data_IF_212229929195
#
_entry.id   IF_212229929195
#
_cell.length_a   1.000
_cell.length_b   1.000
_cell.length_c   1.000
_cell.angle_alpha   90.00
_cell.angle_beta   90.00
_cell.angle_gamma   90.00
#
_symmetry.space_group_name_H-M   'P 1'
#
loop_
_entity.id
_entity.type
_entity.pdbx_description
1 polymer ?
#
# COMPACT_ATOMS: atom_id res chain seq x y z
N UNK A 1 -12.42 -3.32 -1.64
CA UNK A 1 -10.45 -3.30 -2.07
C UNK A 1 -9.57 -3.49 -1.20
N UNK A 2 -8.75 -3.11 -1.67
CA UNK A 2 -7.07 -3.04 -0.58
C UNK A 2 -7.12 -3.22 1.03
N UNK A 3 -7.32 -1.18 1.02
CA UNK A 3 -8.18 -1.20 2.45
C UNK A 3 -8.88 -1.85 3.38
N UNK A 4 -10.19 -2.50 3.31
CA UNK A 4 -10.95 -3.47 3.90
C UNK A 4 -10.38 -4.75 3.99
N UNK A 5 -9.65 -5.69 2.64
CA UNK A 5 -9.02 -6.18 2.85
C UNK A 5 -7.48 -6.42 3.97
N UNK A 6 -7.14 -5.24 3.42
CA UNK A 6 -6.09 -5.29 4.39
C UNK A 6 -6.29 -5.01 5.98
N UNK A 7 -7.15 -4.15 6.32
CA UNK A 7 -8.01 -4.61 7.27
C UNK A 7 -8.25 -5.93 8.08
N UNK A 8 -9.10 -6.60 7.55
CA UNK A 8 -9.07 -7.96 7.85
C UNK A 8 -7.90 -8.69 8.02
N UNK A 9 -6.80 -8.55 7.38
CA UNK A 9 -5.77 -9.15 7.23
C UNK A 9 -4.82 -9.03 8.52
N UNK A 10 -4.79 -7.71 8.89
CA UNK A 10 -4.17 -6.87 9.92
C UNK A 10 -4.86 -7.81 11.44
N UNK A 11 -6.61 -7.54 11.22
CA UNK A 11 -7.40 -8.13 12.74
C UNK A 11 -6.95 -9.66 12.95
N UNK A 12 -7.10 -10.26 11.82
CA UNK A 12 -6.42 -12.01 11.74
C UNK A 12 -5.05 -12.17 12.25
N UNK A 13 -4.11 -11.42 11.81
CA UNK A 13 -3.06 -11.74 12.28
C UNK A 13 -2.90 -11.29 13.57
N UNK A 14 -3.62 -10.06 14.44
CA UNK A 14 -3.38 -9.75 15.73
C UNK A 14 -4.39 -10.96 16.26
N UNK A 15 -4.95 -12.02 16.01
CA UNK A 15 -5.54 -12.63 16.51
C UNK A 15 -7.12 -12.29 16.71
N UNK A 16 -7.59 -12.28 16.32
CA UNK A 16 -9.06 -11.74 15.70
C UNK A 16 -9.67 -12.80 14.76
N UNK A 17 -10.61 -13.69 15.56
CA UNK A 17 -11.17 -15.14 14.31
C UNK A 17 -12.02 -14.92 14.09
N UNK A 18 -12.88 -14.06 14.70
CA UNK A 18 -14.78 -13.86 14.08
C UNK A 18 -14.44 -12.87 13.81
N UNK A 19 -14.05 -12.91 12.57
CA UNK A 19 -13.76 -11.06 11.57
C UNK A 19 -14.22 -11.51 10.01
N UNK A 20 -15.23 -10.55 9.64
CA UNK A 20 -15.91 -10.77 8.38
C UNK A 20 -15.37 -9.09 7.47
N UNK A 21 -15.86 -9.80 6.11
CA UNK A 21 -15.29 -8.66 5.35
C UNK A 21 -16.53 -8.79 4.09
N UNK A 22 -17.06 -8.22 3.80
CA UNK A 22 -18.61 -8.15 3.41
C UNK A 22 -17.91 -6.84 1.59
N UNK A 23 -17.74 -7.61 0.59
CA UNK A 23 -17.86 -6.61 -0.46
C UNK A 23 -18.90 -6.99 -1.48
N UNK A 24 -19.03 -5.92 -1.79
CA UNK A 24 -20.52 -5.97 -2.84
C UNK A 24 -20.26 -6.52 -4.40
N UNK A 25 -19.44 -6.35 -4.66
CA UNK A 25 -18.82 -6.94 -5.88
C UNK A 25 -17.51 -8.13 -5.57
N UNK A 26 -16.55 -8.28 -7.10
CA UNK A 26 -15.51 -9.02 -7.00
C UNK A 26 -14.28 -8.16 -5.87
N UNK A 27 -13.49 -8.97 -5.33
CA UNK A 27 -12.50 -7.97 -4.59
C UNK A 27 -11.42 -7.13 -6.07
N UNK A 28 -11.18 -5.82 -5.68
CA UNK A 28 -10.16 -5.17 -6.43
C UNK A 28 -11.53 -4.67 -7.98
N UNK A 29 -12.54 -5.01 -7.60
CA UNK A 29 -12.90 -4.31 -9.21
C UNK A 29 -13.91 -2.91 -8.92
N UNK A 30 -13.61 -2.24 -8.07
CA UNK A 30 -13.09 -0.55 -7.57
C UNK A 30 -12.07 -0.08 -7.91
N UNK A 31 -11.84 0.79 -6.91
CA UNK A 31 -10.37 1.76 -6.91
C UNK A 31 -9.21 0.75 -7.11
N UNK A 32 -8.75 0.01 -6.49
CA UNK A 32 -7.80 -0.99 -5.98
C UNK A 32 -7.01 -1.35 -7.67
N UNK A 33 -7.85 -1.64 -8.82
CA UNK A 33 -6.96 -1.98 -10.06
C UNK A 33 -7.03 -1.03 -10.81
N UNK A 34 -7.65 0.45 -10.47
CA UNK A 34 -7.31 1.67 -11.27
C UNK A 34 -5.36 1.68 -10.60
N UNK A 35 -5.18 1.30 -9.50
CA UNK A 35 -3.80 1.90 -8.91
C UNK A 35 -2.55 1.55 -9.49
N UNK A 36 -1.58 2.64 -9.86
CA UNK A 36 -0.57 2.64 -10.91
C UNK A 36 0.49 1.22 -9.82
N UNK A 37 0.32 0.75 -9.12
CA UNK A 37 1.29 0.11 -8.31
C UNK A 37 2.52 0.94 -7.81
N UNK A 38 2.67 1.81 -7.73
CA UNK A 38 4.16 2.78 -7.52
C UNK A 38 4.06 2.46 -5.96
N UNK A 39 5.19 2.37 -4.99
CA UNK A 39 5.72 2.31 -3.57
C UNK A 39 6.82 3.74 -3.75
N UNK A 40 6.35 4.82 -3.97
CA UNK A 40 7.54 5.58 -3.46
C UNK A 40 7.63 5.95 -2.09
N UNK A 41 8.87 5.63 -1.43
CA UNK A 41 9.02 6.16 -0.17
C UNK A 41 9.35 7.54 0.25
N UNK A 42 9.32 8.40 -0.72
CA UNK A 42 9.54 9.62 -0.69
C UNK A 42 7.90 10.35 0.33
N UNK A 43 7.98 10.92 1.18
CA UNK A 43 7.22 11.53 1.94
C UNK A 43 7.64 12.64 3.00
N UNK A 44 6.97 13.66 2.78
CA UNK A 44 7.41 14.75 4.48
C UNK A 44 7.33 14.30 5.61
N UNK A 45 6.18 13.97 5.67
CA UNK A 45 5.45 13.59 7.33
C UNK A 45 6.61 12.07 7.68
N UNK A 46 6.95 12.32 8.97
CA UNK A 46 7.16 11.37 9.47
C UNK A 46 6.43 9.87 9.52
N UNK A 47 5.09 10.39 9.96
CA UNK A 47 4.09 9.30 10.23
C UNK A 47 3.56 8.49 8.93
N UNK A 48 3.43 9.21 7.86
CA UNK A 48 2.76 8.35 6.63
C UNK A 48 4.83 7.95 6.48
N UNK A 49 5.64 8.11 5.97
CA UNK A 49 7.09 7.55 5.74
C UNK A 49 7.15 6.38 6.60
N UNK A 50 6.45 6.20 7.63
CA UNK A 50 6.34 5.09 8.60
C UNK A 50 5.68 4.07 8.13
N UNK A 51 4.36 4.60 7.61
CA UNK A 51 3.62 3.74 7.11
C UNK A 51 3.74 3.24 5.90
N UNK A 52 4.04 4.07 4.97
CA UNK A 52 4.83 3.29 3.69
C UNK A 52 5.48 2.79 3.72
N UNK A 53 6.78 2.55 4.46
CA UNK A 53 8.07 1.63 5.24
C UNK A 53 7.30 0.09 5.59
N UNK A 54 6.59 0.27 6.25
CA UNK A 54 5.67 -0.80 7.10
C UNK A 54 5.03 -1.50 5.79
N UNK A 55 4.55 -0.80 4.87
CA UNK A 55 3.68 -2.05 3.92
C UNK A 55 4.76 -2.76 2.76
N UNK A 56 6.22 -1.61 2.68
CA UNK A 56 7.31 -2.08 1.71
C UNK A 56 7.50 -3.78 2.47
N UNK A 57 7.95 -3.27 3.60
CA UNK A 57 8.47 -4.35 4.46
C UNK A 57 7.54 -5.99 4.24
N UNK A 58 6.15 -4.96 4.27
CA UNK A 58 4.86 -6.42 4.24
C UNK A 58 4.86 -7.31 3.26
N UNK A 59 4.68 -6.20 2.22
CA UNK A 59 4.87 -6.85 0.43
C UNK A 59 6.30 -7.72 0.42
N UNK A 60 7.49 -7.63 0.69
CA UNK A 60 8.52 -8.56 0.84
C UNK A 60 8.21 -9.77 0.94
N UNK A 61 7.50 -9.76 2.19
CA UNK A 61 7.52 -11.17 2.98
C UNK A 61 5.87 -11.98 2.91
N UNK A 62 4.82 -11.18 1.86
CA UNK A 62 3.90 -11.39 2.20
C UNK A 62 3.33 -12.75 1.06
N UNK A 63 3.98 -13.31 -0.43
CA UNK A 63 4.57 -14.19 -0.80
C UNK A 63 5.08 -15.38 -0.33
N UNK A 64 5.77 -14.87 0.54
CA UNK A 64 6.14 -16.14 1.25
C UNK A 64 5.44 -16.73 2.63
N UNK A 65 4.97 -15.77 2.66
CA UNK A 65 3.52 -16.47 3.80
C UNK A 65 2.33 -16.91 3.00
N UNK A 66 1.92 -16.22 2.01
CA UNK A 66 0.52 -16.69 1.41
C UNK A 66 0.37 -17.49 0.51
N UNK A 67 1.86 -17.99 -0.46
CA UNK A 67 1.92 -18.59 -1.41
C UNK A 67 1.41 -17.99 -3.03
N UNK A 68 0.98 -16.30 -2.41
CA UNK A 68 0.91 -15.89 -3.89
C UNK A 68 2.00 -14.35 -4.25
N UNK A 69 2.28 -14.58 -5.72
CA UNK A 69 2.85 -13.61 -5.80
C UNK A 69 2.33 -12.21 -5.91
N UNK A 70 2.96 -11.10 -5.48
CA UNK A 70 2.48 -9.82 -5.17
C UNK A 70 2.93 -9.33 -6.16
N UNK A 71 3.48 -9.75 -7.30
CA UNK A 71 4.13 -8.73 -8.24
C UNK A 71 5.39 -7.51 -7.55
N UNK A 72 5.94 -7.79 -6.56
CA UNK A 72 6.66 -7.02 -5.96
C UNK A 72 8.21 -6.69 -7.20
N UNK A 73 8.74 -5.47 -7.55
CA UNK A 73 9.75 -5.61 -7.87
C UNK A 73 10.65 -4.10 -7.31
N UNK A 74 11.64 -4.19 -6.96
CA UNK A 74 12.51 -3.16 -6.65
C UNK A 74 13.10 -2.88 -7.46
N UNK A 75 12.83 -1.67 -8.21
CA UNK A 75 13.26 -1.23 -9.33
C UNK A 75 14.35 0.52 -9.21
N UNK A 76 13.86 1.09 -8.22
CA UNK A 76 14.64 2.32 -7.68
C UNK A 76 13.28 3.45 -8.03
N UNK A 77 13.40 4.59 -7.72
CA UNK A 77 12.41 6.01 -8.28
C UNK A 77 13.88 7.08 -8.66
N UNK A 78 13.79 7.64 -9.17
CA UNK A 78 14.74 9.48 -9.66
C UNK A 78 13.86 9.97 -9.75
N UNK A 79 13.89 11.19 -9.22
CA UNK A 79 13.31 12.47 -8.69
C UNK A 79 13.68 13.37 -9.34
N UNK A 80 13.68 13.89 -10.85
CA UNK A 80 14.66 14.98 -11.22
C UNK A 80 14.18 16.59 -11.04
N UNK A 81 15.46 17.01 -10.69
CA UNK A 81 15.47 18.58 -10.31
C UNK A 81 15.87 19.42 -11.49
N UNK A 82 14.64 20.43 -12.17
CA UNK A 82 15.42 21.51 -12.88
C UNK A 82 15.93 22.67 -12.68
N UNK A 83 15.73 22.98 -11.01
CA UNK A 83 15.95 23.99 -10.40
C UNK A 83 16.82 23.92 -9.13
N UNK A 84 17.49 24.80 -8.45
CA UNK A 84 18.13 24.79 -7.41
C UNK A 84 17.48 24.56 -6.29
N UNK A 85 16.54 25.45 -6.21
CA UNK A 85 15.20 25.71 -4.96
C UNK A 85 14.39 23.83 -5.32
N UNK A 86 14.52 23.18 -6.11
CA UNK A 86 14.19 21.82 -6.54
C UNK A 86 14.82 21.03 -5.54
N UNK A 87 16.27 21.31 -5.54
CA UNK A 87 17.60 19.87 -5.07
C UNK A 87 17.85 20.40 -3.71
N UNK A 88 17.26 21.72 -3.12
CA UNK A 88 17.50 22.05 -1.82
C UNK A 88 16.12 21.51 -0.94
N UNK A 89 14.63 21.61 -1.58
CA UNK A 89 13.87 20.96 -1.22
C UNK A 89 14.04 19.37 -0.76
N UNK A 90 14.99 19.08 -1.80
CA UNK A 90 15.44 17.35 -1.78
C UNK A 90 15.89 16.88 -0.59
N UNK A 91 17.62 18.23 -0.37
CA UNK A 91 18.27 18.39 0.60
C UNK A 91 17.54 18.41 2.08
N UNK A 92 16.57 19.12 2.06
CA UNK A 92 15.49 18.86 3.48
C UNK A 92 14.73 17.60 3.47
N UNK A 93 14.24 17.24 2.75
CA UNK A 93 13.76 15.77 2.43
C UNK A 93 14.41 14.35 2.86
N UNK A 94 15.88 14.61 2.42
CA UNK A 94 16.78 13.64 2.92
C UNK A 94 17.38 13.59 4.44
N UNK A 95 17.20 14.78 5.44
CA UNK A 95 17.00 14.66 7.01
C UNK A 95 15.83 14.28 7.20
N UNK A 96 14.68 14.05 6.76
CA UNK A 96 13.26 13.72 6.94
C UNK A 96 13.99 11.69 6.53
N UNK A 97 13.88 11.62 5.23
CA UNK A 97 14.05 10.12 4.91
C UNK A 97 15.05 9.85 5.81
N UNK A 98 16.22 10.11 6.66
CA UNK A 98 16.99 9.72 7.42
C UNK A 98 16.30 9.70 8.80
N UNK A 99 15.68 10.09 9.23
CA UNK A 99 15.16 10.00 10.73
C UNK A 99 13.70 8.82 10.47
N UNK A 100 13.33 7.89 9.53
CA UNK A 100 11.91 7.51 9.08
C UNK A 100 13.16 5.96 8.96
N UNK A 101 14.12 6.45 8.16
CA UNK A 101 14.93 5.02 7.93
C UNK A 101 15.20 4.85 6.47
N UNK A 102 15.08 5.86 5.60
CA UNK A 102 14.80 5.40 4.22
C UNK A 102 16.05 6.10 3.17
N UNK A 103 16.76 4.94 2.97
CA UNK A 103 17.68 5.41 2.11
C UNK A 103 18.00 6.33 0.84
N UNK A 104 18.83 7.20 0.26
CA UNK A 104 18.59 8.00 -0.65
C UNK A 104 19.99 8.81 -1.15
N UNK A 105 19.85 8.69 -2.02
CA UNK A 105 21.17 9.26 -2.73
C UNK A 105 20.98 10.49 -4.08
N UNK A 106 21.85 11.39 -3.81
CA UNK A 106 21.98 12.58 -4.75
C UNK A 106 22.77 11.96 -6.23
N UNK A 107 22.26 12.52 -7.30
CA UNK A 107 22.95 12.08 -8.43
C UNK A 107 22.63 13.47 -9.09
N UNK A 108 24.25 13.40 -9.72
CA UNK A 108 24.44 14.25 -10.83
C UNK A 108 23.44 14.09 -12.32
N UNK A 109 23.46 15.04 -13.15
CA UNK A 109 22.61 14.85 -14.06
C UNK A 109 23.40 13.36 -15.12
N UNK A 110 25.06 13.82 -15.07
CA UNK A 110 25.50 11.94 -15.95
C UNK A 110 25.29 11.27 -15.15
N UNK A 111 24.71 11.05 -13.82
CA UNK A 111 25.09 9.75 -13.10
C UNK A 111 23.31 9.31 -13.44
N UNK A 112 22.32 10.26 -13.65
CA UNK A 112 20.98 10.01 -13.88
C UNK A 112 21.19 9.71 -15.62
N UNK A 113 21.85 10.14 -16.31
CA UNK A 113 21.83 9.67 -17.65
C UNK A 113 22.61 8.16 -17.49
N UNK A 114 23.31 7.13 -16.79
CA UNK A 114 23.65 6.30 -16.67
C UNK A 114 22.97 5.14 -16.44
N UNK A 115 21.67 5.57 -15.46
CA UNK A 115 21.21 4.86 -14.68
C UNK A 115 19.96 4.55 -15.65
N UNK A 116 19.52 6.04 -16.55
CA UNK A 116 18.31 5.66 -17.21
C UNK A 116 18.62 6.51 -18.76
N UNK A 117 19.19 5.55 -19.56
CA UNK A 117 19.98 6.28 -21.17
C UNK A 117 19.28 7.21 -21.65
N UNK A 118 17.64 7.04 -21.40
CA UNK A 118 16.79 7.72 -22.62
C UNK A 118 16.40 9.03 -22.00
N UNK A 119 16.63 9.19 -20.74
CA UNK A 119 16.02 10.85 -20.18
C UNK A 119 16.86 11.51 -20.70
N UNK A 120 16.45 12.83 -20.91
CA UNK A 120 17.11 14.15 -21.23
C UNK A 120 17.63 14.68 -20.14
N UNK A 121 19.24 15.11 -20.11
CA UNK A 121 19.70 15.71 -19.22
C UNK A 121 19.91 17.17 -19.30
N UNK A 122 19.56 17.91 -20.30
CA UNK A 122 19.46 19.18 -20.67
C UNK A 122 19.01 19.48 -19.49
N UNK A 123 19.14 20.91 -18.98
CA UNK A 123 18.73 21.66 -18.28
C UNK A 123 18.06 20.97 -16.49
N UNK A 124 19.28 20.10 -16.38
CA UNK A 124 19.15 19.19 -14.94
C UNK A 124 19.95 19.64 -14.18
N UNK A 125 19.48 19.87 -12.88
CA UNK A 125 20.69 20.52 -11.82
C UNK A 125 20.79 19.36 -10.91
N UNK A 126 19.98 18.42 -11.22
CA UNK A 126 20.49 17.11 -10.36
C UNK A 126 19.02 15.95 -9.67
N UNK A 127 19.17 14.77 -9.29
CA UNK A 127 17.99 14.41 -9.08
C UNK A 127 18.42 13.68 -7.73
N UNK A 128 17.19 13.14 -7.17
CA UNK A 128 17.42 12.11 -5.79
C UNK A 128 16.63 10.70 -5.95
N UNK A 129 17.47 9.54 -5.87
CA UNK A 129 16.84 8.64 -6.46
C UNK A 129 16.92 7.81 -4.79
N UNK A 130 15.79 7.10 -4.88
CA UNK A 130 15.65 6.07 -3.94
C UNK A 130 15.27 4.23 -4.05
N UNK A 131 16.87 3.76 -3.69
CA UNK A 131 17.47 2.89 -4.07
C UNK A 131 15.78 1.56 -4.11
N UNK A 132 14.97 1.52 -3.10
CA UNK A 132 14.36 0.80 -2.45
C UNK A 132 13.07 0.86 -3.05
N UNK A 133 12.84 1.85 -3.88
CA UNK A 133 11.24 1.94 -4.09
C UNK A 133 11.17 1.25 -5.38
N UNK A 134 9.87 0.53 -5.72
CA UNK A 134 9.75 -0.35 -6.16
C UNK A 134 8.10 -0.43 -6.59
N UNK A 135 7.63 -1.50 -7.69
CA UNK A 135 6.16 -1.39 -7.58
C UNK A 135 5.52 -2.75 -7.28
N UNK A 136 4.05 -2.96 -7.31
CA UNK A 136 3.73 -3.53 -7.20
C UNK A 136 2.18 -4.22 -8.12
N UNK A 137 1.92 -5.16 -8.03
CA UNK A 137 0.22 -5.69 -8.59
C UNK A 137 -1.40 -5.20 -7.46
N UNK A 138 -1.50 -4.04 -7.49
CA UNK A 138 -2.28 -3.69 -6.60
C UNK A 138 -3.79 -4.78 -6.43
N UNK A 139 -4.26 -5.68 -7.59
CA UNK A 139 -4.79 -6.85 -7.51
C UNK A 139 -4.42 -8.03 -6.76
N UNK A 140 -3.53 -8.05 -7.01
CA UNK A 140 -2.26 -9.79 -6.84
C UNK A 140 -2.02 -9.38 -5.46
N UNK A 141 -1.72 -8.41 -5.17
CA UNK A 141 -1.37 -7.88 -3.34
C UNK A 141 -2.88 -8.10 -2.47
N UNK A 142 -3.49 -7.38 -3.33
CA UNK A 142 -5.54 -7.43 -2.13
C UNK A 142 -5.59 -8.88 -2.34
N UNK A 143 -5.61 -9.78 -3.23
CA UNK A 143 -5.76 -11.25 -3.34
C UNK A 143 -4.56 -12.27 -2.36
N UNK A 144 -3.29 -11.91 -2.23
CA UNK A 144 -2.36 -12.09 -1.29
C UNK A 144 -3.08 -11.63 0.07
N UNK A 145 -3.20 -10.54 0.52
CA UNK A 145 -3.68 -10.38 2.14
C UNK A 145 -4.80 -10.84 2.09
N UNK A 146 -6.32 -11.19 1.14
CA UNK A 146 -7.36 -11.71 1.65
C UNK A 146 -6.80 -13.46 1.69
N UNK A 147 -6.14 -14.04 1.15
CA UNK A 147 -5.58 -15.48 1.19
C UNK A 147 -4.56 -15.58 2.63
N UNK A 148 -3.92 -14.81 3.28
CA UNK A 148 -3.48 -14.65 4.30
C UNK A 148 -4.06 -14.42 5.47
N UNK A 149 -5.41 -13.34 5.29
CA UNK A 149 -6.94 -13.52 5.95
C UNK A 149 -7.64 -14.77 6.58
N UNK A 150 -7.11 -14.81 5.20
CA UNK A 150 -8.41 -16.45 5.67
C UNK A 150 -7.96 -17.48 5.97
N UNK A 151 -6.58 -17.94 5.88
CA UNK A 151 -5.53 -18.89 6.38
C UNK A 151 -5.40 -19.09 8.24
N UNK A 152 -5.66 -17.93 8.12
CA UNK A 152 -6.20 -17.41 9.81
C UNK A 152 -7.38 -17.46 10.71
N UNK A 153 -8.62 -17.78 9.49
CA UNK A 153 -9.90 -18.23 10.05
C UNK A 153 -11.41 -17.09 9.68
N UNK A 154 -10.04 -15.96 9.02
CA UNK A 154 -11.26 -14.83 8.46
C UNK A 154 -12.04 -15.01 7.43
N UNK A 155 -13.48 -14.52 6.84
CA UNK A 155 -14.33 -14.96 6.27
C UNK A 155 -14.38 -13.56 5.37
N UNK A 156 -14.71 -13.98 3.78
CA UNK A 156 -15.25 -12.95 3.22
C UNK A 156 -16.34 -13.35 1.86
N UNK A 157 -17.05 -12.39 2.55
CA UNK A 157 -18.34 -12.70 1.26
C UNK A 157 -18.62 -11.68 0.27
N UNK A 158 -17.86 -12.14 -0.67
CA UNK A 158 -18.39 -11.00 -2.32
C UNK A 158 -19.91 -11.61 -2.76
N UNK A 159 -19.77 -10.42 -4.10
CA UNK A 159 -20.87 -10.36 -4.26
C UNK A 159 -22.59 -9.96 -3.03
N UNK A 160 -21.87 -9.18 -2.35
CA UNK A 160 -22.76 -8.99 -1.08
C UNK A 160 -22.93 -7.80 -0.69
N UNK A 161 -23.92 -6.76 -0.75
CA UNK A 161 -23.83 -5.46 -0.40
C UNK A 161 -24.67 -5.15 0.73
N UNK A 162 -24.05 -4.19 1.18
CA UNK A 162 -24.56 -3.76 2.81
C UNK A 162 -25.77 -3.07 2.22
N UNK A 163 -26.62 -2.89 2.55
CA UNK A 163 -28.22 -1.86 2.07
C UNK A 163 -28.44 -1.20 3.77
N UNK A 164 -27.92 -1.54 5.06
CA UNK A 164 -28.20 -0.43 6.16
C UNK A 164 -26.99 -1.48 7.39
N UNK A 165 -27.13 -0.41 7.90
CA UNK A 165 -26.38 -0.59 9.54
C UNK A 165 -27.20 -0.30 10.62
N UNK A 166 -27.25 -0.69 11.89
CA UNK A 166 -28.54 -0.17 12.59
C UNK A 166 -27.57 -0.71 13.46
N UNK A 167 -27.79 0.08 14.76
CA UNK A 167 -26.91 0.07 16.46
C UNK A 167 -28.22 -0.40 17.43
N UNK A 168 -27.67 -1.43 18.02
CA UNK A 168 -28.37 -2.38 19.17
C UNK A 168 -27.86 -2.29 20.43
N UNK A 169 -28.31 -2.60 21.37
CA UNK A 169 -28.19 -2.59 22.84
C UNK A 169 -26.85 -3.17 22.80
N UNK A 170 -26.34 -4.18 22.12
CA UNK A 170 -24.99 -5.24 22.20
C UNK A 170 -24.06 -5.12 21.07
N UNK A 171 -24.61 -4.09 20.35
CA UNK A 171 -23.56 -3.72 18.78
C UNK A 171 -24.31 -3.46 17.87
N UNK A 172 -24.16 -4.31 16.65
CA UNK A 172 -24.51 -3.78 15.67
C UNK A 172 -24.82 -4.71 14.55
N UNK A 173 -25.84 -4.48 14.03
CA UNK A 173 -26.67 -5.13 12.92
C UNK A 173 -26.04 -5.05 11.49
N UNK A 174 -25.30 -5.33 10.43
CA UNK A 174 -25.30 -5.18 8.76
C UNK A 174 -25.76 -6.20 8.13
N UNK A 175 -26.98 -4.81 7.72
CA UNK A 175 -28.21 -5.49 6.50
C UNK A 175 -27.33 -5.79 5.21
N UNK A 176 -28.07 -6.61 4.52
CA UNK A 176 -27.46 -6.87 3.66
C UNK A 176 -28.39 -7.88 2.66
N UNK A 177 -27.93 -7.82 1.21
CA UNK A 177 -28.83 -8.14 0.19
C UNK A 177 -28.95 -9.76 0.28
N UNK A 178 -28.39 -10.07 1.12
CA UNK A 178 -28.35 -11.78 1.52
C UNK A 178 -28.68 -12.23 2.66
N UNK A 179 -29.35 -11.41 3.83
CA UNK A 179 -29.25 -11.59 4.97
C UNK A 179 -28.78 -10.24 6.25
N UNK A 180 -28.56 -10.63 7.19
CA UNK A 180 -28.37 -9.77 8.60
C UNK A 180 -27.17 -10.45 9.19
N UNK A 181 -26.05 -9.61 9.41
CA UNK A 181 -24.84 -9.74 10.27
C UNK A 181 -25.17 -9.41 11.65
N UNK A 182 -24.80 -9.72 12.31
CA UNK A 182 -24.94 -9.38 13.99
C UNK A 182 -22.98 -9.16 14.15
N UNK A 183 -22.74 -7.79 15.07
CA UNK A 183 -21.07 -7.93 15.27
C UNK A 183 -21.24 -6.59 16.13
N UNK A 184 -20.33 -7.11 17.08
CA UNK A 184 -19.41 -5.61 17.82
C UNK A 184 -19.47 -4.80 17.18
N UNK A 185 -18.19 -5.06 16.88
CA UNK A 185 -17.44 -3.51 15.51
C UNK A 185 -18.23 -3.88 14.33
N UNK A 186 -18.33 -2.40 13.64
CA UNK A 186 -18.36 -2.75 12.14
C UNK A 186 -17.23 -1.11 11.87
N UNK A 187 -16.76 -1.75 10.83
CA UNK A 187 -15.71 -0.77 10.28
C UNK A 187 -15.82 -0.46 8.75
N UNK A 188 -16.25 0.64 8.14
CA UNK A 188 -16.29 0.98 6.48
C UNK A 188 -15.47 2.33 6.28
#
# INVERSE_FOLDING_TARGET
GVVGVSMLYHLAKKGWSDVVLVERKELTSGSTWHAAGLLPLFNMSYSVGQLHKYAVNLYKTLEKETGKNVGFSVVSNIRLAQTQERMDEYHQYAGVAKTIGVNVKFLKPEEVKKIWPLCNIEGLVGAIQHPEDGYIQPADVTQALATGARNRGAEIYRNTTVTGIKETKDGWVVITDKGEISCEHVVS
#
